data_IF_911689728922
#
_entry.id   IF_911689728922
#
_cell.length_a   1.000
_cell.length_b   1.000
_cell.length_c   1.000
_cell.angle_alpha   90.00
_cell.angle_beta   90.00
_cell.angle_gamma   90.00
#
_symmetry.space_group_name_H-M   'P 1'
#
loop_
_entity.id
_entity.type
_entity.pdbx_description
1 polymer ?
#
# COMPACT_ATOMS: atom_id res chain seq x y z
N UNK A 1 25.44 6.27 -12.95
CA UNK A 1 24.32 4.82 -12.03
C UNK A 1 22.78 5.79 -12.05
N UNK A 2 21.55 5.11 -12.39
CA UNK A 2 20.35 5.83 -12.08
C UNK A 2 19.97 5.66 -10.49
N UNK A 3 19.42 6.86 -10.22
CA UNK A 3 19.11 7.05 -8.92
C UNK A 3 18.31 6.10 -8.06
N UNK A 4 18.27 5.26 -7.04
CA UNK A 4 17.44 4.67 -6.94
C UNK A 4 16.60 5.16 -5.01
N UNK A 5 15.34 5.38 -5.06
CA UNK A 5 14.55 5.69 -3.99
C UNK A 5 13.43 4.46 -3.57
N UNK A 6 13.72 4.70 -2.44
CA UNK A 6 12.58 3.62 -1.58
C UNK A 6 11.79 4.68 -0.91
N UNK A 7 10.51 4.10 -1.41
CA UNK A 7 9.35 5.15 -0.89
C UNK A 7 8.40 4.28 -0.09
N UNK A 8 7.56 4.83 1.07
CA UNK A 8 7.03 4.19 1.64
C UNK A 8 5.58 5.33 1.90
N UNK A 9 4.43 4.84 2.11
CA UNK A 9 3.01 5.47 2.45
C UNK A 9 2.99 5.47 3.99
N UNK A 10 2.29 6.35 4.71
CA UNK A 10 1.72 6.13 5.97
C UNK A 10 0.47 6.81 5.89
N UNK A 11 -0.35 5.81 5.66
CA UNK A 11 -2.24 6.23 5.62
C UNK A 11 -2.98 6.11 7.08
N UNK A 12 -4.03 7.09 7.23
CA UNK A 12 -5.12 6.46 7.95
C UNK A 12 -5.66 5.62 8.05
N UNK A 13 -5.64 4.72 8.63
CA UNK A 13 -6.49 3.37 8.62
C UNK A 13 -7.64 3.01 10.22
N UNK A 14 -8.48 2.72 10.25
CA UNK A 14 -9.35 1.88 11.46
C UNK A 14 -9.81 0.70 10.88
N UNK A 15 -11.27 0.64 11.64
CA UNK A 15 -11.64 -0.72 11.72
C UNK A 15 -12.74 -0.95 10.20
N UNK A 16 -13.31 0.62 10.07
CA UNK A 16 -14.60 0.73 9.26
C UNK A 16 -13.26 1.39 7.33
N UNK A 17 -12.30 2.41 7.82
CA UNK A 17 -11.42 2.37 6.97
C UNK A 17 -9.95 1.59 6.97
N UNK A 18 -10.18 0.41 5.91
CA UNK A 18 -8.83 -0.14 5.88
C UNK A 18 -9.44 -1.05 4.51
N UNK A 19 -8.10 -1.18 3.73
CA UNK A 19 -7.84 -1.94 2.91
C UNK A 19 -8.60 -3.30 2.85
N UNK A 20 -8.36 -3.67 3.88
CA UNK A 20 -8.42 -5.33 4.23
C UNK A 20 -10.00 -5.48 4.02
N UNK A 21 -10.71 -4.34 4.60
CA UNK A 21 -12.26 -4.42 4.76
C UNK A 21 -12.99 -3.98 2.97
N UNK A 22 -12.12 -3.27 2.61
CA UNK A 22 -12.56 -2.44 1.35
C UNK A 22 -11.88 -2.61 -0.14
N UNK A 23 -10.79 -3.23 -0.23
CA UNK A 23 -9.86 -3.63 -1.08
C UNK A 23 -8.96 -2.08 -1.28
N UNK A 24 -8.10 -1.87 -2.42
CA UNK A 24 -7.08 -0.97 -2.56
C UNK A 24 -8.98 0.44 -2.72
N UNK A 25 -8.97 0.36 -3.90
CA UNK A 25 -10.09 1.39 -4.58
C UNK A 25 -10.80 1.46 -3.52
N UNK A 26 -11.50 0.94 -2.68
CA UNK A 26 -12.53 1.07 -1.87
C UNK A 26 -11.95 2.28 -0.86
N UNK A 27 -10.81 1.70 -0.42
CA UNK A 27 -9.89 1.97 0.79
C UNK A 27 -9.96 3.42 0.32
N UNK A 28 -9.01 3.73 -0.44
CA UNK A 28 -8.39 5.05 -1.14
C UNK A 28 -9.60 5.86 -1.54
N UNK A 29 -10.59 5.47 -1.90
CA UNK A 29 -12.13 6.54 -1.94
C UNK A 29 -12.47 6.85 -0.96
N UNK A 30 -12.37 6.23 0.52
CA UNK A 30 -13.12 6.28 1.51
C UNK A 30 -13.12 7.78 1.78
N UNK A 31 -14.53 8.31 2.24
CA UNK A 31 -14.03 9.81 3.00
C UNK A 31 -13.10 9.82 4.36
N UNK A 32 -13.18 8.72 4.95
CA UNK A 32 -12.22 9.26 6.21
C UNK A 32 -10.49 8.66 5.83
N UNK A 33 -10.39 8.54 4.68
CA UNK A 33 -9.03 8.23 3.54
C UNK A 33 -8.31 9.35 4.25
N UNK A 34 -6.88 9.04 4.87
CA UNK A 34 -5.76 9.99 4.67
C UNK A 34 -4.51 9.60 4.28
N UNK A 35 -3.76 9.66 3.26
CA UNK A 35 -2.26 9.62 3.02
C UNK A 35 -1.36 10.60 3.85
N UNK A 36 -1.16 10.70 4.78
CA UNK A 36 -0.73 11.76 5.66
C UNK A 36 0.52 12.20 5.90
N UNK A 37 2.16 11.07 5.03
CA UNK A 37 3.08 10.88 4.82
C UNK A 37 3.66 10.05 4.37
N UNK A 38 4.52 10.68 4.05
CA UNK A 38 5.83 9.69 2.61
C UNK A 38 7.09 10.13 2.82
N UNK A 39 7.49 8.79 2.91
CA UNK A 39 8.85 8.77 3.32
C UNK A 39 9.55 8.55 2.31
N UNK A 40 11.22 9.11 1.72
CA UNK A 40 12.17 8.99 0.51
C UNK A 40 13.47 8.64 1.46
N UNK A 41 14.07 7.31 0.50
CA UNK A 41 15.36 7.30 1.05
C UNK A 41 15.82 6.92 0.00
N UNK A 42 17.25 8.01 -0.92
CA UNK A 42 17.87 7.72 -2.09
C UNK A 42 18.93 6.96 -1.64
N UNK A 43 19.69 6.30 -2.63
CA UNK A 43 21.13 6.06 -2.55
C UNK A 43 22.31 7.02 -2.63
N UNK A 44 21.93 7.93 -3.00
CA UNK A 44 22.49 9.14 -3.15
C UNK A 44 22.52 10.11 -1.70
N UNK A 45 22.01 9.70 -0.94
CA UNK A 45 21.77 10.23 0.31
C UNK A 45 20.73 11.23 0.55
N UNK A 46 19.97 11.15 -0.55
CA UNK A 46 18.79 12.10 -0.07
C UNK A 46 17.80 11.19 0.90
N UNK A 47 17.20 12.04 1.54
CA UNK A 47 15.94 11.94 2.50
C UNK A 47 14.78 12.71 2.79
N UNK A 48 13.56 12.06 3.00
CA UNK A 48 12.73 13.48 2.97
C UNK A 48 11.65 12.06 3.74
N UNK A 49 10.44 13.17 4.72
CA UNK A 49 10.11 12.60 5.41
C UNK A 49 8.76 13.77 5.69
N UNK A 50 7.26 13.96 5.38
CA UNK A 50 6.12 14.70 5.34
C UNK A 50 5.53 14.37 4.85
N UNK A 51 4.05 15.05 4.41
CA UNK A 51 2.86 14.94 4.01
C UNK A 51 3.40 15.41 2.39
N UNK A 52 2.59 14.26 1.81
CA UNK A 52 3.02 13.88 0.16
C UNK A 52 2.60 14.75 -0.87
N UNK A 53 1.86 15.83 -0.75
CA UNK A 53 1.64 17.25 -1.13
C UNK A 53 3.31 18.26 -0.75
N UNK A 54 3.81 17.92 -0.14
CA UNK A 54 5.31 18.65 0.06
C UNK A 54 6.21 18.15 -0.53
N UNK A 55 6.36 16.75 -0.98
CA UNK A 55 6.98 16.26 -1.59
C UNK A 55 7.74 16.67 -3.25
N UNK A 56 8.66 16.75 -3.62
CA UNK A 56 9.13 17.33 -5.20
C UNK A 56 9.21 15.38 -5.52
N UNK A 57 7.87 15.37 -6.15
CA UNK A 57 8.00 14.21 -6.98
C UNK A 57 8.77 14.32 -8.37
N UNK A 58 9.07 15.19 -9.04
CA UNK A 58 9.97 15.48 -10.37
C UNK A 58 11.33 14.01 -10.07
N UNK A 59 11.67 14.59 -8.41
CA UNK A 59 12.74 13.94 -8.44
C UNK A 59 13.07 12.34 -8.48
N UNK A 60 12.05 11.49 -8.59
CA UNK A 60 11.63 10.20 -8.81
C UNK A 60 11.87 9.91 -10.48
N UNK A 61 11.57 11.18 -11.88
CA UNK A 61 11.85 10.50 -12.93
C UNK A 61 13.29 9.98 -12.99
N UNK A 62 13.35 9.27 -14.10
CA UNK A 62 13.89 8.47 -14.68
C UNK A 62 15.01 7.50 -13.62
N UNK A 63 13.68 7.51 -12.44
CA UNK A 63 14.47 6.71 -11.60
C UNK A 63 14.29 5.33 -11.12
N UNK A 64 15.04 4.41 -10.34
CA UNK A 64 13.79 3.35 -9.99
C UNK A 64 13.53 3.54 -8.68
N UNK A 65 12.38 3.23 -8.74
CA UNK A 65 11.77 3.17 -7.06
C UNK A 65 11.54 1.73 -6.57
N UNK A 66 11.54 1.88 -5.54
CA UNK A 66 11.49 1.02 -4.54
C UNK A 66 10.34 0.62 -3.96
N UNK A 67 9.17 0.24 -3.12
CA UNK A 67 8.74 -0.58 -1.97
C UNK A 67 8.71 -1.45 -1.35
N UNK A 68 8.27 -1.09 -0.26
CA UNK A 68 8.37 -3.00 0.79
C UNK A 68 6.82 -3.54 0.40
N UNK A 69 6.75 -4.09 -0.21
CA UNK A 69 5.25 -4.22 -0.76
C UNK A 69 4.00 -3.06 -1.61
N UNK A 70 4.85 -2.90 -2.64
CA UNK A 70 4.73 -2.33 -4.19
C UNK A 70 3.74 -1.89 -4.51
N UNK A 71 2.50 -3.09 -4.42
CA UNK A 71 1.22 -3.26 -4.69
C UNK A 71 0.42 -1.59 -3.71
N UNK A 72 0.51 -1.34 -2.70
CA UNK A 72 -0.06 -0.99 -2.00
C UNK A 72 0.42 0.64 -2.56
N UNK A 73 2.08 0.95 -2.75
CA UNK A 73 2.79 2.20 -2.88
C UNK A 73 2.07 2.73 -3.92
N UNK A 74 2.74 1.84 -4.57
CA UNK A 74 2.56 2.13 -6.60
C UNK A 74 0.93 2.76 -6.87
N UNK A 75 0.13 1.91 -6.57
CA UNK A 75 -1.71 1.93 -7.10
C UNK A 75 -1.79 3.07 -5.68
N UNK A 76 -1.39 3.59 -4.53
CA UNK A 76 -2.08 4.98 -4.05
C UNK A 76 -0.87 6.04 -4.76
N UNK A 77 -0.28 6.06 -5.07
CA UNK A 77 0.36 6.78 -5.80
C UNK A 77 -0.19 7.22 -7.42
N UNK A 78 -0.85 5.74 -7.95
CA UNK A 78 -0.98 5.80 -8.76
C UNK A 78 -2.51 6.81 -8.87
N UNK A 79 -3.38 6.25 -8.05
CA UNK A 79 -4.77 6.41 -7.73
C UNK A 79 -4.53 8.43 -7.20
N UNK A 80 -3.67 8.57 -6.30
CA UNK A 80 -2.82 10.29 -6.38
C UNK A 80 -2.98 11.20 -7.43
N UNK A 81 -2.42 10.21 -8.38
CA UNK A 81 -2.08 10.67 -9.77
C UNK A 81 -3.43 11.56 -10.61
N UNK A 82 -4.34 10.52 -10.50
CA UNK A 82 -5.65 10.41 -11.34
C UNK A 82 -6.51 11.41 -9.81
N UNK A 83 -6.55 11.35 -8.75
CA UNK A 83 -7.02 13.04 -8.30
C UNK A 83 -6.40 13.79 -8.26
N UNK A 84 -5.48 14.28 -9.11
CA UNK A 84 -4.59 15.56 -8.81
C UNK A 84 -4.31 15.66 -7.25
N UNK A 85 -3.47 14.53 -6.68
CA UNK A 85 -3.51 14.94 -5.37
C UNK A 85 -1.77 15.44 -5.22
N UNK A 86 -1.08 14.96 -6.65
CA UNK A 86 0.64 15.20 -7.04
C UNK A 86 0.54 14.77 -8.06
N UNK A 87 1.41 15.68 -8.83
CA UNK A 87 2.46 15.29 -10.32
C UNK A 87 2.16 13.93 -10.61
N UNK A 88 2.01 13.70 -11.73
CA UNK A 88 2.59 12.54 -12.42
C UNK A 88 3.76 12.32 -12.62
N UNK A 89 4.69 11.60 -12.62
CA UNK A 89 6.35 11.52 -13.10
C UNK A 89 6.60 9.68 -13.42
N UNK A 90 7.28 9.57 -14.17
CA UNK A 90 7.32 8.31 -14.86
C UNK A 90 9.02 7.88 -14.24
N UNK A 91 8.88 7.13 -13.18
CA UNK A 91 9.79 6.16 -13.10
C UNK A 91 10.41 4.68 -14.20
N UNK A 92 11.85 4.69 -14.26
CA UNK A 92 11.82 3.71 -14.90
C UNK A 92 11.70 2.53 -15.05
N UNK A 93 11.70 2.17 -13.65
CA UNK A 93 11.01 0.83 -12.71
C UNK A 93 10.22 1.56 -11.21
N UNK A 94 9.45 0.39 -10.98
CA UNK A 94 8.89 0.22 -9.44
C UNK A 94 9.30 -1.34 -9.37
N UNK A 95 9.85 -1.28 -8.13
CA UNK A 95 10.35 -2.64 -7.68
C UNK A 95 9.60 -3.11 -6.57
N UNK A 96 9.23 -4.31 -5.94
CA UNK A 96 8.48 -4.48 -4.71
C UNK A 96 9.61 -5.26 -3.96
N UNK A 97 10.65 -4.61 -3.27
CA UNK A 97 10.96 -5.59 -2.07
C UNK A 97 10.83 -6.75 -0.95
N UNK A 98 9.24 -6.88 -1.04
CA UNK A 98 8.95 -7.87 -0.16
C UNK A 98 8.85 -9.07 -0.88
N UNK A 99 8.94 -8.93 -2.59
CA UNK A 99 8.56 -9.94 -3.64
C UNK A 99 10.40 -10.45 -3.83
N UNK A 100 10.85 -9.56 -4.03
CA UNK A 100 12.46 -9.58 -4.12
C UNK A 100 13.21 -10.61 -2.79
N UNK A 101 12.41 -10.36 -1.32
CA UNK A 101 13.41 -11.09 -0.04
C UNK A 101 12.67 -12.49 -0.33
N UNK A 102 11.05 -12.47 -0.92
CA UNK A 102 10.70 -13.73 -0.76
C UNK A 102 10.82 -15.00 -2.09
N UNK A 103 11.79 -14.19 -3.07
CA UNK A 103 12.21 -15.16 -4.06
C UNK A 103 13.91 -15.05 -3.65
N UNK A 104 14.18 -14.73 -2.33
CA UNK A 104 15.71 -14.33 -2.06
C UNK A 104 15.74 -15.96 -0.82
N UNK A 105 14.52 -16.64 -0.26
CA UNK A 105 14.05 -17.05 0.74
C UNK A 105 14.16 -16.89 2.15
N UNK A 106 13.97 -15.13 2.04
CA UNK A 106 13.43 -14.46 3.02
C UNK A 106 12.25 -14.26 3.58
N UNK A 107 11.49 -14.17 5.00
CA UNK A 107 10.18 -13.59 5.00
C UNK A 107 9.54 -12.16 4.16
N UNK A 108 8.47 -12.65 3.78
CA UNK A 108 8.09 -11.20 2.65
C UNK A 108 7.49 -10.06 3.76
N UNK A 109 7.29 -10.19 5.33
CA UNK A 109 7.57 -8.89 6.02
C UNK A 109 8.46 -8.13 5.97
N UNK A 110 8.80 -6.88 6.16
CA UNK A 110 10.14 -5.61 6.24
C UNK A 110 10.34 -6.46 7.71
N UNK A 111 10.12 -6.51 8.58
CA UNK A 111 10.27 -6.67 10.12
C UNK A 111 11.02 -7.95 10.42
N UNK A 112 10.31 -9.56 9.45
CA UNK A 112 10.75 -10.46 9.74
C UNK A 112 12.35 -11.13 8.52
N UNK A 113 11.83 -9.98 7.43
CA UNK A 113 13.03 -9.95 6.53
C UNK A 113 14.37 -9.07 7.28
N UNK A 114 14.30 -8.64 7.78
CA UNK A 114 15.84 -7.70 8.21
C UNK A 114 15.82 -8.35 9.90
N UNK A 115 14.96 -8.86 10.46
CA UNK A 115 15.35 -9.44 11.88
C UNK A 115 15.89 -10.75 11.23
N UNK A 116 15.95 -11.54 10.01
CA UNK A 116 16.55 -12.97 9.53
C UNK A 116 17.77 -12.27 8.75
N UNK A 117 17.73 -11.61 8.12
CA UNK A 117 18.90 -10.84 7.28
C UNK A 117 19.98 -10.24 8.52
N UNK A 118 19.51 -9.13 9.28
CA UNK A 118 20.55 -8.49 9.87
C UNK A 118 20.53 -8.83 11.51
N UNK A 119 19.79 -9.84 12.01
CA UNK A 119 19.31 -10.11 13.53
C UNK A 119 19.06 -8.52 14.17
N UNK A 120 18.13 -7.93 13.77
CA UNK A 120 17.54 -6.56 13.78
C UNK A 120 16.13 -6.91 14.31
N UNK A 121 15.79 -6.17 15.94
CA UNK A 121 14.48 -6.53 16.02
C UNK A 121 13.69 -4.67 15.60
N UNK A 122 12.94 -4.87 15.33
CA UNK A 122 11.89 -3.78 14.93
C UNK A 122 11.01 -3.81 15.51
N UNK A 123 10.21 -3.08 16.46
CA UNK A 123 9.23 -2.41 17.14
C UNK A 123 8.11 -3.01 16.03
N UNK A 124 6.42 -3.00 16.60
CA UNK A 124 5.82 -2.82 15.94
C UNK A 124 4.69 -1.80 16.87
N UNK A 125 5.26 -1.51 18.03
CA UNK A 125 4.60 -0.32 19.04
C UNK A 125 3.97 0.89 18.23
N UNK A 126 5.14 1.35 17.06
CA UNK A 126 4.37 2.48 16.58
C UNK A 126 3.16 2.12 15.99
N UNK A 127 3.57 1.74 14.82
CA UNK A 127 2.39 0.85 13.86
C UNK A 127 1.32 0.29 14.66
N UNK A 128 1.50 -0.12 15.51
CA UNK A 128 -0.34 -0.53 16.55
C UNK A 128 -1.22 0.79 17.10
N UNK A 129 -0.52 1.26 16.96
CA UNK A 129 -0.57 2.80 18.04
C UNK A 129 -1.31 3.98 17.03
N UNK A 130 -1.05 3.67 15.87
CA UNK A 130 -1.43 4.52 14.67
C UNK A 130 -2.85 4.32 14.24
N UNK A 131 -3.44 3.31 14.63
CA UNK A 131 -4.90 2.36 14.09
C UNK A 131 -6.17 3.85 14.89
N UNK A 132 -6.76 4.01 14.30
CA UNK A 132 -7.79 5.12 14.31
C UNK A 132 -7.24 6.75 14.56
N UNK A 133 -6.02 6.92 14.39
CA UNK A 133 -5.18 8.06 14.68
C UNK A 133 -4.97 9.11 13.38
N UNK A 134 -5.42 10.34 13.69
CA UNK A 134 -5.97 11.80 12.49
C UNK A 134 -4.38 12.19 13.12
N UNK A 135 -3.19 12.31 11.16
CA UNK A 135 -2.15 13.28 11.71
C UNK A 135 -2.39 14.31 12.75
N UNK A 136 -3.05 15.43 12.51
CA UNK A 136 -3.76 16.80 13.51
C UNK A 136 -4.26 16.29 14.64
N UNK A 137 -4.42 14.95 15.37
CA UNK A 137 -4.60 14.79 16.52
C UNK A 137 -3.59 13.81 17.57
N UNK A 138 -2.66 13.80 16.56
CA UNK A 138 -1.07 13.20 17.39
C UNK A 138 -0.71 14.06 18.13
N UNK A 139 0.08 14.28 19.19
CA UNK A 139 0.95 14.80 19.87
C UNK A 139 2.06 14.86 19.12
N UNK A 140 3.55 16.27 18.96
CA UNK A 140 4.34 15.95 18.73
C UNK A 140 5.58 15.24 19.10
N UNK A 141 5.64 14.56 19.92
CA UNK A 141 6.00 13.47 20.66
C UNK A 141 5.51 11.94 19.99
N UNK A 142 4.29 11.93 19.72
CA UNK A 142 3.68 10.68 18.71
C UNK A 142 4.04 10.67 17.12
N UNK A 143 4.17 12.40 16.74
CA UNK A 143 4.41 12.67 15.65
C UNK A 143 5.98 12.22 14.96
N UNK A 144 7.02 12.54 16.20
CA UNK A 144 8.15 12.09 15.50
C UNK A 144 8.60 10.61 15.98
N UNK A 145 8.02 10.05 16.31
CA UNK A 145 7.84 8.89 16.36
C UNK A 145 7.41 8.12 15.54
N UNK A 146 6.67 8.63 14.13
CA UNK A 146 5.49 7.83 13.29
C UNK A 146 6.88 8.39 12.22
N UNK A 147 7.25 9.74 12.35
CA UNK A 147 8.10 10.48 11.18
C UNK A 147 9.39 9.20 10.66
N UNK A 148 10.16 9.10 12.65
CA UNK A 148 11.19 7.67 12.54
C UNK A 148 10.62 6.20 11.85
N UNK A 149 9.56 5.96 12.00
CA UNK A 149 8.94 4.99 11.90
C UNK A 149 9.48 4.90 10.19
N UNK A 150 8.20 5.50 9.77
CA UNK A 150 8.01 6.07 8.48
C UNK A 150 9.45 5.91 7.47
N UNK A 151 10.67 6.56 8.07
CA UNK A 151 12.02 6.85 7.15
C UNK A 151 12.76 6.00 7.79
N UNK A 152 12.45 5.18 8.82
CA UNK A 152 13.20 3.71 8.88
C UNK A 152 13.11 2.57 8.08
N UNK A 153 11.37 2.39 7.88
CA UNK A 153 10.99 0.96 6.79
C UNK A 153 11.47 1.47 5.65
N UNK A 154 11.46 2.93 5.07
CA UNK A 154 12.21 3.69 3.84
C UNK A 154 13.63 3.07 3.82
N UNK A 155 14.31 2.80 5.12
CA UNK A 155 15.54 2.77 4.63
C UNK A 155 16.32 1.28 4.92
N UNK A 156 15.46 0.51 5.59
CA UNK A 156 15.50 -1.02 5.34
C UNK A 156 15.05 -1.60 4.54
N UNK A 157 13.87 -1.18 3.88
CA UNK A 157 13.72 -1.06 2.01
C UNK A 157 14.86 -1.29 1.21
N UNK A 158 15.78 0.21 1.02
CA UNK A 158 16.41 0.36 0.57
C UNK A 158 18.19 -0.47 0.64
N UNK A 159 18.48 -0.48 2.04
CA UNK A 159 19.22 -1.50 2.41
C UNK A 159 19.10 -3.07 2.10
N UNK A 160 17.69 -3.94 2.36
CA UNK A 160 17.48 -4.99 1.31
C UNK A 160 17.72 -4.91 0.05
N UNK A 161 17.39 -3.49 -0.77
CA UNK A 161 17.81 -3.64 -2.26
C UNK A 161 19.09 -3.84 -2.41
N UNK A 162 19.82 -3.14 -1.93
CA UNK A 162 21.74 -2.94 -2.11
C UNK A 162 21.72 -4.62 -2.05
N UNK A 163 21.41 -5.22 -0.78
CA UNK A 163 22.25 -6.78 -0.22
C UNK A 163 21.55 -7.49 -1.40
N UNK A 164 20.32 -7.65 -1.58
CA UNK A 164 19.03 -8.52 -2.55
C UNK A 164 18.83 -8.36 -3.69
N UNK A 165 19.04 -7.41 -4.51
CA UNK A 165 18.81 -7.12 -5.79
C UNK A 165 19.75 -7.98 -6.90
N UNK A 166 21.24 -7.88 -6.37
CA UNK A 166 22.01 -9.31 -7.27
C UNK A 166 21.90 -10.62 -7.52
N UNK A 167 21.01 -11.04 -6.14
CA UNK A 167 20.51 -12.28 -5.67
C UNK A 167 18.79 -12.68 -6.92
N UNK A 168 18.35 -11.44 -7.23
CA UNK A 168 17.11 -11.38 -7.47
C UNK A 168 16.90 -11.36 -9.09
N UNK A 169 16.84 -12.48 -9.62
CA UNK A 169 16.46 -13.01 -11.06
C UNK A 169 15.71 -12.47 -12.42
N UNK A 170 16.11 -11.96 -13.39
CA UNK A 170 15.19 -10.99 -13.90
C UNK A 170 13.96 -11.75 -14.20
N UNK A 171 13.82 -13.08 -14.32
CA UNK A 171 12.38 -13.74 -14.54
C UNK A 171 11.48 -13.28 -13.24
N UNK A 172 11.91 -13.35 -11.90
CA UNK A 172 11.33 -13.11 -10.85
C UNK A 172 10.83 -12.14 -10.95
N UNK A 173 11.75 -10.56 -11.06
CA UNK A 173 11.35 -9.13 -11.18
C UNK A 173 10.25 -9.01 -12.24
N UNK A 174 10.36 -10.19 -13.39
CA UNK A 174 9.40 -9.54 -14.51
C UNK A 174 7.76 -10.54 -13.81
N UNK A 175 7.92 -11.32 -13.03
CA UNK A 175 6.75 -11.96 -12.35
C UNK A 175 6.14 -11.07 -10.99
N UNK A 176 6.54 -10.51 -10.76
CA UNK A 176 6.33 -9.36 -9.64
C UNK A 176 5.80 -8.42 -10.44
N UNK A 177 6.67 -7.98 -11.33
CA UNK A 177 5.94 -6.79 -12.29
C UNK A 177 4.24 -7.04 -12.82
N UNK A 178 4.06 -8.10 -13.82
CA UNK A 178 3.16 -8.49 -14.07
C UNK A 178 2.10 -8.84 -12.98
N UNK A 179 2.55 -9.64 -11.78
CA UNK A 179 1.44 -9.54 -10.89
C UNK A 179 0.56 -8.26 -10.32
N UNK A 180 1.90 -7.57 -9.88
CA UNK A 180 1.31 -5.88 -9.86
C UNK A 180 0.32 -5.56 -10.72
N UNK A 181 0.85 -5.41 -11.93
CA UNK A 181 0.35 -4.83 -13.38
C UNK A 181 -1.43 -5.38 -13.70
N UNK A 182 -1.46 -7.11 -13.60
CA UNK A 182 -2.37 -7.27 -13.33
C UNK A 182 -3.20 -7.07 -12.49
N UNK A 183 -2.82 -6.84 -10.96
CA UNK A 183 -4.20 -6.02 -10.00
C UNK A 183 -4.59 -5.02 -10.30
N UNK A 184 -3.52 -4.41 -10.41
CA UNK A 184 -3.77 -3.15 -11.07
C UNK A 184 -4.67 -2.62 -11.86
N UNK A 185 -4.70 -3.60 -13.15
CA UNK A 185 -5.76 -3.80 -14.11
C UNK A 185 -6.72 -4.11 -13.60
N UNK A 186 -6.83 -5.42 -13.04
CA UNK A 186 -8.27 -5.99 -12.10
C UNK A 186 -8.75 -6.48 -12.95
N UNK A 187 -10.06 -7.18 -13.09
CA UNK A 187 -11.00 -8.03 -14.23
C UNK A 187 -11.77 -7.49 -14.65
N UNK A 188 -12.11 -7.68 -15.98
CA UNK A 188 -13.23 -6.74 -16.47
C UNK A 188 -14.25 -7.27 -15.68
N UNK A 189 -15.77 -6.77 -15.11
CA UNK A 189 -17.20 -6.95 -15.08
C UNK A 189 -17.98 -6.36 -16.17
N UNK A 190 -18.71 -7.45 -16.87
CA UNK A 190 -19.93 -7.17 -17.63
C UNK A 190 -21.32 -6.41 -16.59
N UNK A 191 -20.96 -4.79 -16.59
CA UNK A 191 -21.71 -4.29 -14.96
C UNK A 191 -23.50 -4.22 -15.48
N UNK A 192 -23.79 -4.95 -17.25
CA UNK A 192 -25.34 -5.37 -17.09
C UNK A 192 -25.70 -6.26 -17.03
N UNK A 193 -24.87 -7.16 -17.03
CA UNK A 193 -25.06 -8.45 -16.67
C UNK A 193 -24.82 -8.88 -14.94
N UNK A 194 -24.38 -8.19 -14.32
CA UNK A 194 -24.08 -8.00 -12.66
C UNK A 194 -25.61 -7.46 -12.42
N UNK A 195 -25.69 -6.18 -12.75
CA UNK A 195 -27.39 -5.59 -12.32
C UNK A 195 -28.33 -6.51 -12.94
N UNK A 196 -28.46 -7.23 -14.30
CA UNK A 196 -29.24 -7.96 -14.02
C UNK A 196 -29.24 -9.13 -13.35
N UNK A 197 -28.54 -9.76 -13.12
CA UNK A 197 -28.37 -11.10 -12.23
C UNK A 197 -28.22 -10.52 -10.10
N UNK A 198 -28.27 -9.31 -9.84
CA UNK A 198 -28.57 -8.22 -8.93
C UNK A 198 -30.04 -8.02 -8.32
N UNK A 199 -30.62 -7.99 -9.67
CA UNK A 199 -32.22 -7.62 -9.48
C UNK A 199 -32.71 -9.13 -9.46
N UNK A 200 -32.28 -9.99 -10.12
CA UNK A 200 -33.15 -11.53 -10.03
C UNK A 200 -33.28 -11.76 -8.30
N UNK A 201 -31.86 -11.57 -8.12
CA UNK A 201 -31.43 -12.61 -6.91
C UNK A 201 -32.13 -11.28 -5.50
N UNK A 202 -32.77 -10.14 -5.75
CA UNK A 202 -33.32 -9.01 -4.71
C UNK A 202 -35.14 -9.44 -4.82
N UNK A 203 -34.90 -9.90 -6.17
CA UNK A 203 -36.45 -10.41 -6.26
C UNK A 203 -37.08 -11.84 -5.61
N UNK A 204 -35.77 -12.63 -5.67
CA UNK A 204 -36.05 -13.92 -5.24
C UNK A 204 -35.94 -13.94 -3.88
N UNK A 205 -35.03 -12.97 -3.56
CA UNK A 205 -34.79 -12.93 -2.01
C UNK A 205 -36.05 -12.39 -1.31
N UNK A 206 -36.82 -11.51 -2.23
CA UNK A 206 -38.34 -10.99 -1.26
C UNK A 206 -39.29 -11.94 -1.77
N UNK A 207 -39.53 -12.61 -3.22
CA UNK A 207 -40.45 -14.35 -2.80
C UNK A 207 -40.07 -14.97 -1.34
N UNK A 208 -38.59 -14.90 -1.18
CA UNK A 208 -38.86 -16.04 -0.39
C UNK A 208 -39.03 -15.75 1.34
N UNK A 209 -39.15 -14.26 1.29
CA UNK A 209 -39.52 -13.80 2.48
C UNK A 209 -40.81 -13.33 2.66
N UNK A 210 -41.66 -13.55 1.91
CA UNK A 210 -43.10 -13.19 1.89
C UNK A 210 -43.43 -14.96 1.72
N UNK A 211 -43.07 -15.93 1.92
CA UNK A 211 -43.37 -17.36 2.16
C UNK A 211 -43.00 -18.29 3.29
N UNK A 212 -41.93 -17.38 3.87
CA UNK A 212 -41.65 -17.47 5.41
C UNK A 212 -42.50 -17.18 6.42
N UNK A 213 -42.89 -18.26 7.22
CA UNK A 213 -44.50 -18.14 8.29
C UNK A 213 -43.21 -16.77 9.50
N UNK A 214 -42.41 -16.65 9.37
CA UNK A 214 -41.68 -15.99 10.35
C UNK A 214 -41.05 -14.47 9.94
N UNK A 215 -41.54 -14.42 8.58
CA UNK A 215 -41.39 -13.35 7.64
C UNK A 215 -41.32 -11.38 8.45
N UNK A 216 -40.42 -11.02 8.14
CA UNK A 216 -40.81 -9.74 9.54
C UNK A 216 -40.15 -9.55 10.70
N UNK A 217 -39.81 -10.71 11.28
CA UNK A 217 -39.07 -10.27 12.75
C UNK A 217 -37.99 -10.91 12.18
N UNK A 218 -36.97 -9.81 12.80
CA UNK A 218 -35.48 -10.19 13.12
C UNK A 218 -35.15 -11.12 13.83
N UNK A 219 -34.56 -12.17 13.63
CA UNK A 219 -33.87 -13.21 14.59
C UNK A 219 -33.45 -12.61 15.88
N UNK A 220 -33.66 -13.17 17.28
CA UNK A 220 -33.29 -12.78 18.32
C UNK A 220 -31.88 -13.38 18.49
#
# INVERSE_FOLDING_TARGET
METTYALDFETYYDKDCSIRHLGPLGYFSHPDFDAYMVSVVGDNGYQFVGHPKDFDWSILTDSDVLSHNASFDETLYLYGVTQNWWAEVKPLNWFCTADMVAACGLPRSLKNATAQAYNMEISKSTRDNMSGKRWETMDEDFKREVEEYALKDSELCLKLWQDYNPKWSQFERDISRMNRTAVQRGLPINTDLLAKNLNALKEKLFECEQNIPWGGEKPL
#
